data_IF_255168708817
#
_entry.id   IF_255168708817
#
_cell.length_a   1.000
_cell.length_b   1.000
_cell.length_c   1.000
_cell.angle_alpha   90.00
_cell.angle_beta   90.00
_cell.angle_gamma   90.00
#
_symmetry.space_group_name_H-M   'P 1'
#
loop_
_entity.id
_entity.type
_entity.pdbx_description
1 polymer ?
#
# COMPACT_ATOMS: atom_id res chain seq x y z
N UNK A 1 26.29 13.26 31.02
CA UNK A 1 25.50 14.51 30.27
C UNK A 1 25.05 13.93 29.00
N UNK A 2 23.82 14.05 28.96
CA UNK A 2 22.55 13.73 27.83
C UNK A 2 23.17 14.47 26.88
N UNK A 3 23.08 14.76 25.80
CA UNK A 3 23.41 15.35 24.92
C UNK A 3 21.72 15.34 24.27
N UNK A 4 21.29 16.27 23.73
CA UNK A 4 20.14 16.67 23.36
C UNK A 4 20.34 17.01 21.87
N UNK A 5 19.40 16.67 21.19
CA UNK A 5 19.66 16.94 19.65
C UNK A 5 18.13 17.63 18.73
N UNK A 6 17.84 17.87 17.49
CA UNK A 6 16.97 18.09 17.11
C UNK A 6 17.26 17.51 16.02
N UNK A 7 16.29 16.59 15.22
CA UNK A 7 16.55 16.14 13.70
C UNK A 7 15.65 17.08 12.76
N UNK A 8 16.34 17.63 11.83
CA UNK A 8 15.92 18.03 10.82
C UNK A 8 14.79 17.45 10.29
N UNK A 9 13.40 18.13 9.66
CA UNK A 9 12.43 17.97 9.04
C UNK A 9 12.42 16.93 7.95
N UNK A 10 12.61 15.63 7.55
CA UNK A 10 12.61 15.02 5.95
C UNK A 10 12.22 16.05 4.81
N UNK A 11 12.93 16.12 3.57
CA UNK A 11 12.49 16.99 2.53
C UNK A 11 12.11 15.47 1.82
N UNK A 12 10.56 15.98 1.02
CA UNK A 12 9.84 14.79 0.10
C UNK A 12 10.51 15.41 -1.19
N UNK A 13 10.44 14.54 -1.74
CA UNK A 13 10.77 14.32 -3.76
C UNK A 13 9.63 14.09 -4.06
N UNK A 14 9.42 14.72 -5.62
CA UNK A 14 8.22 14.35 -6.47
C UNK A 14 8.78 14.32 -7.78
N UNK A 15 8.10 14.00 -8.49
CA UNK A 15 8.69 14.10 -10.29
C UNK A 15 9.18 15.43 -10.75
N UNK A 16 8.14 16.49 -10.17
CA UNK A 16 8.20 17.98 -10.39
C UNK A 16 9.28 19.18 -9.10
N UNK A 17 9.62 18.00 -8.57
CA UNK A 17 10.80 18.82 -6.70
C UNK A 17 10.66 18.46 -5.93
N UNK A 18 10.83 19.20 -4.98
CA UNK A 18 10.42 18.58 -3.59
C UNK A 18 9.71 19.63 -2.46
N UNK A 19 8.72 18.84 -1.81
CA UNK A 19 8.34 19.96 -0.86
C UNK A 19 8.15 19.07 0.91
N UNK A 20 7.62 20.02 1.80
CA UNK A 20 8.22 19.67 3.27
C UNK A 20 6.99 18.10 3.55
N UNK A 21 5.80 18.91 2.80
CA UNK A 21 4.49 17.53 3.57
C UNK A 21 4.28 17.27 1.95
N UNK A 22 3.38 15.36 2.12
CA UNK A 22 2.67 14.93 0.99
C UNK A 22 1.90 16.21 0.69
N UNK A 23 0.81 16.84 0.47
CA UNK A 23 -0.34 17.50 0.20
C UNK A 23 0.05 18.70 0.51
N UNK A 24 1.43 19.38 0.68
CA UNK A 24 1.68 20.65 -0.43
C UNK A 24 1.98 20.23 -1.47
N UNK A 25 2.97 19.10 -1.85
CA UNK A 25 3.57 18.75 -3.07
C UNK A 25 2.44 18.74 -4.35
N UNK A 26 1.56 17.66 -3.79
CA UNK A 26 0.82 17.85 -4.63
C UNK A 26 0.11 19.08 -5.30
N UNK A 27 -0.68 20.18 -3.81
CA UNK A 27 -1.11 21.38 -4.40
C UNK A 27 -0.34 22.20 -4.74
N UNK A 28 1.17 22.31 -5.29
CA UNK A 28 2.13 22.83 -5.88
C UNK A 28 2.04 22.21 -7.42
N UNK A 29 1.67 21.01 -7.44
CA UNK A 29 1.39 20.27 -8.67
C UNK A 29 2.25 19.46 -9.30
N UNK A 30 3.28 19.18 -8.27
CA UNK A 30 4.58 18.20 -8.20
C UNK A 30 4.68 16.99 -9.11
N UNK A 31 3.17 16.37 -9.06
CA UNK A 31 3.20 15.40 -9.22
C UNK A 31 3.39 13.75 -8.65
N UNK A 32 3.03 12.83 -8.38
CA UNK A 32 4.07 11.39 -7.86
C UNK A 32 4.94 11.46 -8.44
N UNK A 33 6.27 11.13 -7.71
CA UNK A 33 7.51 10.20 -8.30
C UNK A 33 7.53 9.35 -9.29
N UNK A 34 6.73 8.48 -9.28
CA UNK A 34 6.81 7.66 -10.32
C UNK A 34 5.31 6.33 -10.27
N UNK A 35 4.64 5.95 -11.57
CA UNK A 35 3.79 5.28 -11.57
C UNK A 35 3.36 5.49 -13.22
N UNK A 36 2.00 4.59 -12.67
CA UNK A 36 0.72 4.70 -14.37
C UNK A 36 0.63 5.65 -14.39
N UNK A 37 0.45 5.90 -16.01
CA UNK A 37 -1.11 7.28 -16.29
C UNK A 37 -2.31 6.98 -15.97
N UNK A 38 -2.81 5.19 -15.91
CA UNK A 38 -3.71 4.81 -15.69
C UNK A 38 -4.29 3.92 -14.96
N UNK A 39 -5.17 3.60 -13.75
CA UNK A 39 -5.48 2.53 -13.07
C UNK A 39 -7.02 2.30 -13.55
N UNK A 40 -6.91 1.19 -13.80
CA UNK A 40 -8.20 -0.25 -14.10
C UNK A 40 -8.53 -0.38 -13.27
N UNK A 41 -9.73 -0.13 -12.61
CA UNK A 41 -10.89 -0.64 -11.41
C UNK A 41 -11.72 -1.03 -11.82
N UNK A 42 -11.87 -1.94 -11.01
CA UNK A 42 -13.62 -3.18 -10.90
C UNK A 42 -14.52 -2.38 -9.62
N UNK A 43 -15.47 -2.03 -9.73
CA UNK A 43 -16.03 -1.46 -8.44
C UNK A 43 -17.33 -2.75 -7.88
N UNK A 44 -17.36 -2.75 -7.00
CA UNK A 44 -18.18 -3.70 -6.02
C UNK A 44 -19.28 -2.90 -5.18
N UNK A 45 -20.48 -2.85 -5.17
CA UNK A 45 -20.83 -2.05 -4.12
C UNK A 45 -22.63 -2.55 -4.04
N UNK A 46 -23.31 -2.36 -2.47
CA UNK A 46 -24.69 -2.59 -2.73
C UNK A 46 -25.22 -1.83 -3.85
N UNK A 47 -26.76 -2.20 -3.56
CA UNK A 47 -27.90 -1.51 -4.61
C UNK A 47 -28.02 -0.39 -3.91
N UNK A 48 -28.21 -0.39 -2.05
CA UNK A 48 -28.30 0.46 -1.68
C UNK A 48 -27.56 1.73 -1.26
N UNK A 49 -25.89 1.12 -1.86
CA UNK A 49 -24.99 2.59 -2.09
C UNK A 49 -24.07 2.90 -3.58
N UNK A 50 -24.87 2.09 -4.79
CA UNK A 50 -24.75 2.09 -5.64
C UNK A 50 -24.74 3.68 -6.43
N UNK A 51 -25.37 4.48 -5.48
CA UNK A 51 -25.52 5.92 -6.39
C UNK A 51 -24.39 6.48 -5.09
N UNK A 52 -24.29 6.30 -4.65
CA UNK A 52 -23.07 7.07 -3.50
C UNK A 52 -21.68 6.60 -3.66
N UNK A 53 -21.51 5.24 -4.11
CA UNK A 53 -20.06 4.98 -4.41
C UNK A 53 -19.59 5.08 -5.90
N UNK A 54 -20.96 5.61 -7.14
CA UNK A 54 -19.96 6.23 -8.15
C UNK A 54 -19.84 7.83 -8.01
N UNK A 55 -20.80 8.40 -7.21
CA UNK A 55 -20.30 9.83 -6.90
C UNK A 55 -18.87 10.00 -6.46
N UNK A 56 -18.65 9.22 -5.37
CA UNK A 56 -17.42 8.82 -5.00
C UNK A 56 -15.85 8.35 -5.61
N UNK A 57 -16.83 7.93 -6.83
CA UNK A 57 -15.52 7.42 -7.64
C UNK A 57 -15.05 8.44 -8.63
N UNK A 58 -16.18 9.15 -8.83
CA UNK A 58 -16.18 10.65 -10.33
C UNK A 58 -15.33 11.96 -9.31
N UNK A 59 -15.74 12.06 -7.63
CA UNK A 59 -15.07 13.28 -6.75
C UNK A 59 -13.79 12.50 -6.92
N UNK A 60 -13.17 11.02 -6.57
CA UNK A 60 -11.59 10.43 -6.47
C UNK A 60 -11.10 10.65 -7.75
N UNK A 61 -11.86 11.22 -9.12
CA UNK A 61 -10.94 11.21 -10.48
C UNK A 61 -10.74 12.40 -10.69
N UNK A 62 -11.68 13.28 -10.52
CA UNK A 62 -12.36 14.89 -10.77
C UNK A 62 -12.27 15.36 -10.09
N UNK A 63 -11.88 15.33 -8.82
CA UNK A 63 -11.57 16.30 -7.27
C UNK A 63 -13.23 16.74 -7.23
N UNK A 64 -13.09 17.37 -5.71
CA UNK A 64 -13.14 18.47 -4.98
C UNK A 64 -12.91 19.62 -4.58
N UNK A 65 -13.86 20.32 -3.47
CA UNK A 65 -13.02 22.03 -2.86
C UNK A 65 -12.13 21.41 -2.22
N UNK A 66 -10.52 21.53 -2.65
CA UNK A 66 -9.99 21.04 -1.54
C UNK A 66 -8.64 19.79 -1.81
N UNK A 67 -9.45 19.31 -2.63
CA UNK A 67 -8.70 17.83 -3.83
C UNK A 67 -9.19 17.88 -4.99
N UNK A 68 -7.82 18.00 -6.01
CA UNK A 68 -7.76 18.14 -6.90
C UNK A 68 -8.14 17.24 -7.84
N UNK A 69 -8.30 16.06 -8.00
CA UNK A 69 -8.50 14.66 -8.68
C UNK A 69 -7.58 14.31 -8.94
N UNK A 70 -7.80 12.73 -9.31
CA UNK A 70 -6.80 11.86 -9.60
C UNK A 70 -5.60 12.07 -10.90
N UNK A 71 -6.65 12.57 -11.90
CA UNK A 71 -6.47 12.95 -12.93
C UNK A 71 -5.70 13.88 -13.14
N UNK A 72 -5.55 15.20 -12.02
CA UNK A 72 -4.98 16.35 -12.07
C UNK A 72 -3.57 16.06 -11.03
N UNK A 73 -4.14 15.21 -9.69
CA UNK A 73 -2.99 16.03 -8.71
C UNK A 73 -1.76 14.42 -8.94
N UNK A 74 -2.56 13.65 -9.31
CA UNK A 74 -1.81 11.95 -9.60
C UNK A 74 -1.19 11.99 -11.35
N UNK A 75 -1.64 12.74 -12.15
CA UNK A 75 -1.50 12.44 -13.55
C UNK A 75 -1.61 11.15 -13.90
N UNK A 76 -3.02 10.75 -13.39
CA UNK A 76 -3.41 9.18 -13.31
C UNK A 76 -5.06 9.32 -13.43
N UNK A 77 -5.42 8.37 -14.77
CA UNK A 77 -7.08 8.76 -14.97
C UNK A 77 -7.59 7.23 -14.08
N UNK A 78 -8.59 7.23 -13.74
CA UNK A 78 -9.54 6.36 -12.93
C UNK A 78 -10.45 5.71 -13.71
N UNK A 79 -10.10 4.47 -14.43
CA UNK A 79 -10.64 3.89 -15.66
C UNK A 79 -11.99 3.04 -14.84
N UNK A 80 -13.04 2.92 -14.67
CA UNK A 80 -14.17 2.28 -14.48
C UNK A 80 -14.20 1.23 -15.61
N UNK A 81 -13.69 -0.49 -15.36
CA UNK A 81 -14.23 -1.24 -16.44
C UNK A 81 -15.76 -1.86 -15.91
N UNK A 82 -16.58 -1.83 -15.01
CA UNK A 82 -17.12 -2.36 -14.77
C UNK A 82 -17.65 -2.50 -13.03
N UNK A 83 -18.73 -2.18 -13.21
CA UNK A 83 -19.02 -1.70 -11.47
C UNK A 83 -20.55 -2.89 -11.31
N UNK A 84 -19.88 -4.26 -10.10
CA UNK A 84 -20.81 -5.20 -9.74
C UNK A 84 -21.74 -4.58 -8.68
N UNK A 85 -23.42 -4.55 -8.70
CA UNK A 85 -24.04 -4.27 -7.98
C UNK A 85 -24.26 -5.70 -6.82
N UNK A 86 -23.93 -6.13 -5.76
CA UNK A 86 -24.11 -6.99 -4.91
C UNK A 86 -25.05 -6.75 -3.47
N UNK A 87 -25.73 -7.64 -3.61
CA UNK A 87 -27.17 -7.96 -2.63
C UNK A 87 -26.46 -8.66 -1.46
N UNK A 88 -25.91 -9.98 -1.05
CA UNK A 88 -25.29 -10.14 -0.24
C UNK A 88 -23.44 -10.62 -0.05
N UNK A 89 -23.23 -11.19 0.76
CA UNK A 89 -21.48 -11.07 1.29
C UNK A 89 -21.32 -12.54 -0.15
N UNK A 90 -21.95 -13.47 0.09
CA UNK A 90 -21.49 -14.59 -1.22
C UNK A 90 -21.48 -13.59 -2.69
N UNK A 91 -21.99 -12.76 -3.11
CA UNK A 91 -22.54 -11.97 -3.92
C UNK A 91 -20.68 -11.41 -3.82
N UNK A 92 -20.23 -10.55 -2.86
CA UNK A 92 -18.72 -9.85 -3.41
C UNK A 92 -17.88 -11.18 -3.71
N UNK A 93 -17.96 -12.29 -3.17
CA UNK A 93 -16.61 -13.70 -3.04
C UNK A 93 -17.08 -14.29 -4.34
N UNK A 94 -18.17 -14.53 -5.11
CA UNK A 94 -18.93 -14.19 -6.35
C UNK A 94 -18.33 -13.62 -7.70
N UNK A 95 -18.60 -12.28 -7.19
CA UNK A 95 -17.53 -11.23 -8.49
C UNK A 95 -16.40 -11.48 -8.16
N UNK A 96 -15.60 -11.67 -6.94
CA UNK A 96 -14.11 -11.37 -6.58
C UNK A 96 -13.92 -12.67 -7.41
N UNK A 97 -14.30 -14.06 -8.01
CA UNK A 97 -13.53 -14.75 -8.67
C UNK A 97 -14.13 -14.65 -10.52
N UNK A 98 -15.31 -13.99 -10.73
CA UNK A 98 -15.77 -13.81 -12.14
C UNK A 98 -15.17 -12.34 -12.63
N UNK A 99 -14.26 -11.42 -11.91
CA UNK A 99 -13.67 -10.17 -12.23
C UNK A 99 -12.34 -10.33 -13.10
N UNK A 100 -12.36 -9.90 -14.37
CA UNK A 100 -11.38 -9.94 -15.51
C UNK A 100 -10.05 -9.12 -14.95
N UNK A 101 -9.65 -9.08 -15.56
CA UNK A 101 -8.04 -8.61 -15.17
C UNK A 101 -7.83 -6.81 -15.58
N UNK A 102 -7.69 -6.34 -13.83
CA UNK A 102 -7.85 -5.01 -14.27
C UNK A 102 -6.69 -4.80 -12.51
N UNK A 103 -6.13 -3.59 -12.83
CA UNK A 103 -5.18 -3.01 -12.01
C UNK A 103 -5.63 -3.31 -10.21
N UNK A 104 -6.88 -2.98 -9.65
CA UNK A 104 -7.11 -2.31 -8.34
C UNK A 104 -8.65 -2.99 -8.66
N UNK A 105 -9.28 -3.38 -7.49
CA UNK A 105 -11.06 -3.61 -6.78
C UNK A 105 -11.27 -2.93 -5.80
N UNK A 106 -12.46 -1.78 -6.86
CA UNK A 106 -12.66 -0.77 -5.28
C UNK A 106 -13.87 -1.23 -4.59
N UNK A 107 -13.82 -2.28 -3.47
CA UNK A 107 -15.51 -2.81 -2.83
C UNK A 107 -15.47 -1.73 -1.51
N UNK A 108 -16.99 -1.21 -1.87
CA UNK A 108 -17.63 -0.90 -0.95
C UNK A 108 -18.33 -1.52 -0.08
N UNK A 109 -17.98 -1.76 1.30
CA UNK A 109 -18.57 -2.59 2.46
C UNK A 109 -19.19 -2.43 3.21
N UNK A 110 -19.94 -2.93 3.93
CA UNK A 110 -20.70 -2.54 5.07
C UNK A 110 -19.60 -2.32 6.33
N UNK A 111 -20.14 -1.99 6.82
CA UNK A 111 -19.37 -1.50 8.32
C UNK A 111 -19.37 -2.15 9.24
N UNK A 112 -17.80 -2.36 9.97
CA UNK A 112 -17.11 -3.62 10.31
C UNK A 112 -18.55 -3.76 11.93
N UNK A 113 -18.91 -2.20 12.78
CA UNK A 113 -19.70 -2.28 13.59
C UNK A 113 -21.24 -3.06 13.08
N UNK A 114 -21.49 -3.15 12.27
CA UNK A 114 -22.60 -3.24 11.62
C UNK A 114 -22.90 -4.65 10.93
N UNK A 115 -21.89 -5.56 11.09
CA UNK A 115 -22.02 -7.47 10.44
C UNK A 115 -21.68 -7.86 11.97
N UNK A 116 -22.41 -9.02 12.25
CA UNK A 116 -21.47 -10.41 12.97
C UNK A 116 -20.31 -10.73 12.39
N UNK A 117 -18.95 -10.86 12.81
CA UNK A 117 -17.72 -10.79 12.55
C UNK A 117 -17.71 -12.17 11.26
N UNK A 118 -18.42 -13.38 11.90
CA UNK A 118 -18.66 -14.27 10.89
C UNK A 118 -19.40 -13.52 9.54
N UNK A 119 -20.13 -12.65 9.41
CA UNK A 119 -20.60 -11.96 8.42
C UNK A 119 -19.97 -10.85 7.68
N UNK A 120 -19.05 -10.84 8.19
CA UNK A 120 -18.24 -9.70 7.41
C UNK A 120 -17.70 -10.36 5.99
N UNK A 121 -18.12 -9.19 4.95
CA UNK A 121 -17.17 -9.63 3.52
C UNK A 121 -15.59 -9.36 3.70
N UNK A 122 -15.28 -8.14 4.50
CA UNK A 122 -13.82 -8.07 4.03
C UNK A 122 -13.12 -9.18 4.15
N UNK A 123 -12.97 -10.14 5.40
CA UNK A 123 -12.02 -11.23 5.56
C UNK A 123 -11.79 -12.18 4.25
N UNK A 124 -13.22 -12.56 3.71
CA UNK A 124 -13.08 -13.67 2.61
C UNK A 124 -13.14 -13.12 1.44
N UNK A 125 -13.47 -11.25 0.53
CA UNK A 125 -13.09 -10.98 -0.22
C UNK A 125 -11.78 -10.50 -0.42
N UNK A 126 -11.44 -10.37 0.44
CA UNK A 126 -9.71 -9.74 0.56
C UNK A 126 -8.75 -11.33 0.46
N UNK A 127 -9.13 -12.23 0.57
CA UNK A 127 -8.40 -13.43 0.54
C UNK A 127 -8.43 -14.20 -0.95
N UNK A 128 -9.85 -13.65 -1.15
CA UNK A 128 -10.13 -14.31 -3.05
C UNK A 128 -9.43 -13.34 -3.57
N UNK A 129 -9.53 -12.22 -3.55
CA UNK A 129 -8.72 -11.42 -4.69
C UNK A 129 -7.16 -11.52 -4.55
N UNK A 130 -6.68 -11.42 -3.06
CA UNK A 130 -4.82 -11.65 -2.83
C UNK A 130 -4.78 -13.07 -3.41
N UNK A 131 -5.61 -14.30 -3.32
CA UNK A 131 -5.10 -15.55 -4.08
C UNK A 131 -5.03 -15.33 -5.76
N UNK A 132 -5.75 -14.06 -5.94
CA UNK A 132 -5.75 -14.00 -7.69
C UNK A 132 -4.69 -13.00 -7.50
N UNK A 133 -3.70 -12.20 -7.08
CA UNK A 133 -2.91 -11.41 -7.30
C UNK A 133 -3.52 -9.94 -7.25
N UNK A 134 -4.39 -9.75 -7.04
CA UNK A 134 -5.35 -8.45 -7.42
C UNK A 134 -5.24 -7.84 -6.15
N UNK A 135 -4.92 -6.38 -6.38
CA UNK A 135 -4.83 -5.39 -4.97
C UNK A 135 -6.62 -5.07 -5.22
N UNK A 136 -6.22 -4.70 -3.77
CA UNK A 136 -8.24 -4.31 -3.20
C UNK A 136 -8.05 -2.74 -2.33
N UNK A 137 -9.18 -1.91 -2.46
CA UNK A 137 -8.74 -0.87 -1.64
C UNK A 137 -10.39 -1.05 -1.23
N UNK A 138 -10.71 -1.68 -0.14
CA UNK A 138 -12.35 -1.30 0.75
C UNK A 138 -12.70 -0.32 1.32
N UNK A 139 -13.85 0.37 1.47
CA UNK A 139 -14.40 2.01 1.70
C UNK A 139 -15.48 0.86 2.19
N UNK A 140 -16.38 1.49 3.66
CA UNK A 140 -17.21 1.85 4.60
C UNK A 140 -18.46 1.97 3.65
N UNK A 141 -19.46 1.27 4.08
CA UNK A 141 -20.53 2.26 3.34
C UNK A 141 -21.10 3.25 3.82
N UNK A 142 -20.92 4.01 5.31
CA UNK A 142 -20.90 4.83 5.98
C UNK A 142 -19.70 6.12 5.44
N UNK A 143 -18.58 5.67 5.05
CA UNK A 143 -17.47 6.69 4.83
C UNK A 143 -18.19 6.69 3.18
N UNK A 144 -18.40 6.00 2.13
CA UNK A 144 -19.30 6.56 1.08
C UNK A 144 -20.68 7.38 1.25
N UNK A 145 -21.24 6.97 2.27
CA UNK A 145 -22.60 7.68 2.29
C UNK A 145 -22.13 8.89 2.83
N UNK A 146 -21.56 9.49 3.65
CA UNK A 146 -21.38 10.96 4.87
C UNK A 146 -20.14 11.41 4.14
N UNK A 147 -19.10 10.60 3.49
CA UNK A 147 -17.58 11.49 3.70
C UNK A 147 -17.28 10.88 1.87
N UNK A 148 -18.04 11.28 0.96
CA UNK A 148 -17.78 11.07 -0.54
C UNK A 148 -17.37 12.24 -1.57
N UNK A 149 -17.56 13.55 -0.55
CA UNK A 149 -16.58 14.45 -1.16
C UNK A 149 -15.93 15.11 -0.02
N UNK A 150 -15.57 14.50 1.11
CA UNK A 150 -14.63 15.20 1.86
C UNK A 150 -13.38 15.24 1.18
N UNK A 151 -12.85 15.90 1.04
CA UNK A 151 -11.06 16.57 0.75
C UNK A 151 -10.04 15.22 0.89
N UNK A 152 -10.23 15.25 2.55
CA UNK A 152 -9.22 14.64 2.60
C UNK A 152 -9.36 13.24 2.61
N UNK A 153 -10.59 12.26 2.89
CA UNK A 153 -10.69 11.03 2.27
C UNK A 153 -10.50 10.73 1.07
N UNK A 154 -10.79 11.78 0.38
CA UNK A 154 -10.59 11.48 -1.21
C UNK A 154 -8.82 11.46 -1.29
N UNK A 155 -8.24 12.78 -0.99
CA UNK A 155 -6.79 12.36 -1.00
C UNK A 155 -6.05 10.82 -0.27
N UNK A 156 -6.52 10.86 0.54
CA UNK A 156 -5.91 9.45 1.26
C UNK A 156 -6.59 8.01 0.18
N UNK A 157 -7.61 8.29 -0.37
CA UNK A 157 -7.87 6.90 -0.90
C UNK A 157 -7.29 7.33 -2.48
N UNK A 158 -7.00 8.27 -2.76
CA UNK A 158 -5.99 8.28 -3.86
C UNK A 158 -4.77 8.21 -3.70
N UNK A 159 -4.06 8.31 -2.64
CA UNK A 159 -2.91 7.95 -2.26
C UNK A 159 -2.93 6.11 -2.32
N UNK A 160 -4.14 5.38 -1.67
CA UNK A 160 -3.74 3.99 -1.70
C UNK A 160 -4.21 3.72 -2.42
N UNK A 161 -5.28 3.97 -3.56
CA UNK A 161 -4.94 3.61 -4.80
C UNK A 161 -3.95 3.94 -6.09
N UNK A 162 -3.38 4.59 -5.65
CA UNK A 162 -2.12 4.62 -6.69
C UNK A 162 -1.05 4.09 -6.11
N UNK A 163 -0.89 3.80 -5.03
CA UNK A 163 0.10 2.88 -4.68
C UNK A 163 0.15 1.51 -4.70
N UNK A 164 -1.16 0.89 -4.47
CA UNK A 164 -1.63 -0.37 -4.89
C UNK A 164 -1.82 -0.73 -6.21
N UNK A 165 -1.56 0.18 -6.81
CA UNK A 165 -1.61 -0.30 -8.46
C UNK A 165 -0.16 -0.08 -8.67
N UNK A 166 0.86 -0.04 -7.50
CA UNK A 166 2.59 0.28 -7.98
C UNK A 166 3.22 1.59 -8.21
N UNK A 167 2.27 2.26 -8.09
CA UNK A 167 2.49 4.04 -8.28
C UNK A 167 3.75 4.23 -6.93
N UNK A 168 4.76 5.74 -6.74
CA UNK A 168 5.45 6.17 -5.58
C UNK A 168 5.03 7.10 -5.43
N UNK A 169 4.03 7.50 -4.71
CA UNK A 169 3.59 9.15 -5.06
C UNK A 169 5.07 9.89 -4.57
N UNK A 170 5.55 9.78 -3.55
CA UNK A 170 7.06 10.92 -3.10
C UNK A 170 7.96 9.54 -2.47
N UNK A 171 9.46 9.97 -2.93
CA UNK A 171 10.43 9.62 -2.15
C UNK A 171 11.16 10.28 -0.97
N UNK A 172 12.17 9.68 0.05
CA UNK A 172 12.79 11.08 0.61
C UNK A 172 13.90 11.17 -0.57
N UNK A 173 14.41 12.81 -0.26
CA UNK A 173 14.95 13.65 -0.87
C UNK A 173 16.34 13.35 -0.91
N UNK A 174 16.79 13.34 0.43
CA UNK A 174 18.43 13.06 0.91
C UNK A 174 18.57 11.40 1.32
N UNK A 175 19.88 11.41 0.67
CA UNK A 175 20.18 9.70 0.75
C UNK A 175 20.08 9.35 2.33
N UNK A 176 19.60 7.89 2.68
CA UNK A 176 19.65 7.50 3.57
C UNK A 176 21.04 7.05 4.00
N UNK A 177 21.20 7.19 5.64
CA UNK A 177 22.61 6.37 6.33
C UNK A 177 23.30 5.19 5.53
N UNK A 178 21.95 3.81 5.42
CA UNK A 178 22.05 3.12 4.78
C UNK A 178 22.00 2.86 3.45
N UNK A 179 22.12 1.84 2.49
CA UNK A 179 22.00 1.95 1.68
C UNK A 179 20.71 0.76 1.98
N UNK A 180 20.61 -0.27 2.32
CA UNK A 180 19.32 -0.85 2.34
C UNK A 180 18.91 -0.63 3.72
N UNK A 181 17.48 -0.82 4.13
CA UNK A 181 16.83 -1.03 5.20
C UNK A 181 15.84 -2.30 4.88
N UNK A 182 15.81 -3.12 6.18
CA UNK A 182 14.96 -4.34 6.31
C UNK A 182 14.27 -4.49 7.36
N UNK A 183 12.87 -4.35 7.32
CA UNK A 183 11.63 -4.53 8.06
C UNK A 183 11.23 -5.92 8.43
N UNK A 184 11.70 -6.49 9.64
CA UNK A 184 10.29 -8.06 9.25
C UNK A 184 9.16 -7.81 10.77
N UNK A 185 8.22 -8.43 10.60
CA UNK A 185 7.54 -8.54 11.25
C UNK A 185 7.07 -10.58 11.87
N UNK A 186 6.91 -11.02 12.77
CA UNK A 186 6.49 -12.43 13.06
C UNK A 186 5.25 -12.65 13.93
N UNK A 187 4.48 -13.41 13.55
CA UNK A 187 2.97 -13.90 13.87
C UNK A 187 2.24 -14.47 13.18
N UNK A 188 1.39 -15.24 14.08
CA UNK A 188 0.21 -16.12 13.21
C UNK A 188 0.58 -17.52 12.60
N UNK A 189 2.07 -17.83 12.66
CA UNK A 189 2.96 -18.77 12.44
C UNK A 189 3.38 -18.26 11.38
N UNK A 190 3.64 -17.04 11.02
CA UNK A 190 4.49 -16.71 9.70
C UNK A 190 5.74 -15.46 10.00
N UNK A 191 6.52 -15.24 8.94
CA UNK A 191 6.86 -13.56 8.99
C UNK A 191 6.91 -13.37 7.74
N UNK A 192 6.67 -11.60 7.83
CA UNK A 192 6.55 -10.80 6.67
C UNK A 192 7.94 -9.91 6.62
N UNK A 193 8.58 -10.21 5.65
CA UNK A 193 9.70 -9.13 5.28
C UNK A 193 9.58 -8.10 4.54
N UNK A 194 10.10 -6.66 4.51
CA UNK A 194 9.68 -5.65 3.69
C UNK A 194 11.22 -5.21 3.71
N UNK A 195 11.26 -4.94 2.26
CA UNK A 195 13.14 -4.52 2.18
C UNK A 195 13.01 -3.10 0.94
N UNK A 196 13.79 -2.23 1.43
CA UNK A 196 13.82 -0.76 0.93
C UNK A 196 15.31 -0.61 0.01
N UNK A 197 15.35 0.00 -0.89
CA UNK A 197 16.51 0.10 -1.44
C UNK A 197 17.01 1.50 -1.56
N UNK A 198 17.83 2.85 -1.31
CA UNK A 198 18.06 4.22 -1.31
C UNK A 198 18.11 4.34 -2.36
N UNK A 199 18.75 4.01 -3.49
CA UNK A 199 19.21 4.51 -4.67
C UNK A 199 19.57 3.40 -5.87
N UNK A 200 18.67 3.44 -6.70
CA UNK A 200 17.11 4.37 -7.21
C UNK A 200 16.17 3.59 -5.96
N UNK A 201 15.04 4.04 -5.46
CA UNK A 201 14.44 4.32 -4.55
C UNK A 201 13.70 2.56 -5.03
N UNK A 202 13.80 1.60 -4.34
CA UNK A 202 13.36 0.43 -4.48
C UNK A 202 12.48 -0.24 -3.31
N UNK A 203 11.42 -0.91 -3.57
CA UNK A 203 10.52 -1.20 -2.52
C UNK A 203 10.10 -2.53 -2.77
N UNK A 204 10.53 -3.83 -1.70
CA UNK A 204 10.25 -4.89 -1.98
C UNK A 204 9.20 -5.71 -0.56
N UNK A 205 8.71 -7.09 -0.72
CA UNK A 205 8.20 -7.49 0.53
C UNK A 205 8.36 -8.97 0.30
N UNK A 206 8.18 -9.82 1.06
CA UNK A 206 8.12 -11.84 1.05
C UNK A 206 7.81 -12.08 2.59
N UNK A 207 7.57 -13.07 2.28
CA UNK A 207 6.85 -13.88 3.41
C UNK A 207 7.73 -15.45 3.82
N UNK A 208 7.53 -15.60 4.63
CA UNK A 208 8.37 -16.58 5.27
C UNK A 208 7.44 -17.86 6.26
N UNK A 209 8.01 -18.82 6.68
CA UNK A 209 7.67 -19.23 8.00
C UNK A 209 8.24 -18.71 9.40
N UNK A 210 7.79 -18.79 10.41
CA UNK A 210 7.89 -18.70 11.85
C UNK A 210 8.92 -19.76 12.01
N UNK A 211 10.12 -19.29 11.38
CA UNK A 211 11.28 -20.46 11.67
C UNK A 211 12.58 -19.94 11.50
N UNK A 212 13.64 -20.03 11.92
CA UNK A 212 15.48 -19.25 11.81
C UNK A 212 15.53 -19.89 10.22
N UNK A 213 15.19 -20.59 9.51
CA UNK A 213 15.53 -20.71 8.43
C UNK A 213 14.31 -20.09 7.39
N UNK A 214 13.20 -19.95 7.74
CA UNK A 214 12.52 -19.45 7.21
C UNK A 214 12.25 -18.10 7.04
N UNK A 215 12.52 -17.59 8.34
CA UNK A 215 12.70 -15.79 8.61
C UNK A 215 14.27 -15.39 7.72
N UNK A 216 15.28 -16.06 7.94
CA UNK A 216 16.71 -15.55 6.86
C UNK A 216 16.81 -15.96 5.08
N UNK A 217 15.64 -16.90 5.25
CA UNK A 217 15.35 -16.92 3.61
C UNK A 217 14.37 -15.83 3.05
N UNK A 218 13.49 -15.36 4.19
CA UNK A 218 12.41 -14.19 3.59
C UNK A 218 13.62 -13.03 3.58
N UNK A 219 14.32 -12.75 4.51
CA UNK A 219 15.50 -11.68 4.96
C UNK A 219 16.43 -11.66 3.08
N UNK A 220 16.68 -12.61 2.91
CA UNK A 220 17.89 -12.72 1.81
C UNK A 220 17.22 -12.49 0.44
N UNK A 221 15.77 -13.28 0.43
CA UNK A 221 15.43 -13.18 -0.87
C UNK A 221 14.48 -11.74 -1.10
N UNK A 222 14.54 -10.99 -0.24
CA UNK A 222 13.86 -9.70 -0.55
C UNK A 222 14.90 -8.67 -0.38
N UNK A 223 16.38 -9.16 -0.33
CA UNK A 223 17.35 -8.31 -1.22
C UNK A 223 18.06 -8.35 -2.38
N UNK A 224 17.78 -7.59 -3.80
CA UNK A 224 17.69 -8.02 -4.81
C UNK A 224 18.76 -7.93 -5.28
N UNK A 225 19.98 -8.99 -5.63
CA UNK A 225 21.21 -8.77 -6.09
C UNK A 225 21.80 -7.79 -7.11
N UNK A 226 20.68 -6.91 -7.72
CA UNK A 226 21.03 -5.82 -8.40
C UNK A 226 21.30 -5.03 -7.56
N UNK A 227 21.10 -4.31 -6.28
CA UNK A 227 21.13 -3.49 -5.29
C UNK A 227 23.02 -3.66 -5.21
N UNK A 228 23.82 -4.13 -5.07
CA UNK A 228 24.69 -4.08 -4.32
C UNK A 228 25.26 -2.88 -2.98
N UNK A 229 24.32 -3.99 -2.18
CA UNK A 229 24.20 -3.17 -0.68
C UNK A 229 25.62 -3.38 -0.18
N UNK A 230 25.93 -2.34 0.71
CA UNK A 230 27.23 -2.60 1.01
C UNK A 230 26.70 -2.11 2.59
N UNK A 231 26.03 -1.33 2.86
CA UNK A 231 25.23 -1.00 4.63
C UNK A 231 23.78 -1.36 4.53
N UNK A 232 23.35 -1.93 5.56
CA UNK A 232 22.17 -2.46 6.16
C UNK A 232 21.73 -1.63 7.08
N UNK A 233 20.42 -1.77 7.58
CA UNK A 233 19.80 -1.18 8.77
C UNK A 233 18.49 -2.76 9.12
N UNK A 234 18.39 -3.01 10.04
CA UNK A 234 17.21 -4.23 10.10
C UNK A 234 16.23 -3.80 11.31
N UNK A 235 15.19 -3.51 11.12
CA UNK A 235 14.45 -3.21 12.01
C UNK A 235 13.43 -4.02 12.15
N UNK A 236 12.97 -4.53 13.37
CA UNK A 236 11.72 -5.23 14.01
C UNK A 236 10.89 -4.41 15.08
N UNK A 237 9.87 -4.34 15.05
CA UNK A 237 8.67 -4.09 16.11
C UNK A 237 8.41 -5.25 17.24
N UNK A 238 8.67 -4.07 18.24
CA UNK A 238 9.42 -4.98 19.38
C UNK A 238 10.62 -5.84 20.05
N UNK A 239 10.61 -6.08 21.16
CA UNK A 239 11.92 -7.03 21.12
C UNK A 239 12.59 -7.89 20.08
N UNK A 240 13.88 -8.23 19.45
CA UNK A 240 14.44 -9.57 19.65
C UNK A 240 14.39 -10.67 19.62
N UNK A 241 13.48 -11.82 19.48
CA UNK A 241 13.70 -13.31 19.80
C UNK A 241 15.38 -13.25 19.54
N UNK A 242 15.95 -14.31 20.48
CA UNK A 242 17.06 -15.37 20.41
C UNK A 242 17.42 -16.00 18.14
N UNK A 243 15.86 -16.74 18.72
CA UNK A 243 16.09 -17.05 17.40
C UNK A 243 15.94 -16.18 15.70
N UNK A 244 15.25 -15.25 16.44
CA UNK A 244 14.82 -14.04 15.19
C UNK A 244 16.87 -13.42 15.02
N UNK A 245 17.07 -13.38 15.85
CA UNK A 245 18.54 -12.97 16.01
C UNK A 245 19.75 -14.18 15.24
N UNK A 246 19.69 -14.75 15.37
CA UNK A 246 20.23 -16.34 14.73
C UNK A 246 19.49 -16.08 13.19
N UNK A 247 18.17 -15.91 12.93
CA UNK A 247 17.95 -16.00 11.70
C UNK A 247 18.41 -14.90 10.40
N UNK A 248 18.74 -14.01 11.27
CA UNK A 248 19.48 -12.60 11.32
C UNK A 248 20.51 -12.57 11.05
N UNK A 249 21.32 -13.41 11.85
CA UNK A 249 22.87 -13.59 11.46
C UNK A 249 22.65 -14.46 10.16
N UNK A 250 22.23 -15.46 9.59
CA UNK A 250 22.86 -16.13 8.80
C UNK A 250 21.62 -16.14 7.50
N UNK A 251 21.09 -15.05 7.55
CA UNK A 251 20.29 -13.79 5.95
C UNK A 251 21.38 -13.49 5.71
N UNK A 252 22.70 -12.74 6.95
CA UNK A 252 23.59 -11.74 5.99
C UNK A 252 24.42 -12.46 5.86
N UNK A 253 25.30 -13.55 6.45
CA UNK A 253 25.99 -14.88 5.75
C UNK A 253 25.43 -15.66 4.33
N UNK A 254 24.17 -15.09 4.15
CA UNK A 254 23.65 -15.60 3.00
C UNK A 254 24.03 -14.74 1.75
N UNK A 255 23.72 -13.66 2.26
CA UNK A 255 23.83 -12.32 1.37
C UNK A 255 25.37 -12.19 0.65
N UNK A 256 26.20 -12.13 2.24
CA UNK A 256 27.34 -12.04 1.30
C UNK A 256 28.32 -12.98 0.55
N UNK A 257 27.92 -14.57 0.53
CA UNK A 257 27.80 -15.32 -0.46
C UNK A 257 27.30 -15.46 -1.49
N UNK A 258 26.81 -14.23 -1.89
CA UNK A 258 25.38 -13.69 -3.12
C UNK A 258 26.65 -12.75 -3.80
N UNK A 259 27.56 -12.12 -3.31
CA UNK A 259 28.25 -10.93 -4.25
C UNK A 259 27.43 -9.84 -3.90
#
# INVERSE_FOLDING_TARGET
>A
MRRGGYLTRPVLRFKGGTALTPLEGFKLGLKPFRGERRVRVYVFSRASTAKSSLEMVENLANGVKGYGGMSSWFNCDLEVEGVVKVQSNEDYVKAAEEVGDVDLVLAFIPDEMSVEYDEDPYMPLKRVLASRGMPSQMIEESTCRYMRANSYVLFNLALSIYSKAGGIPWVLDERTYFDCTIGFDSGGGGVVVTSTFSNPFSFTWTMGSQTVEGLAEAIASSVKPSWGVKTMAIHKDGPIMDWELEAVRRAISKLDRRG
#
